data_IF_220575173952
#
_entry.id   IF_220575173952
#
_cell.length_a   1.000
_cell.length_b   1.000
_cell.length_c   1.000
_cell.angle_alpha   90.00
_cell.angle_beta   90.00
_cell.angle_gamma   90.00
#
_symmetry.space_group_name_H-M   'P 1'
#
loop_
_entity.id
_entity.type
_entity.pdbx_description
1 polymer ?
#
# COMPACT_ATOMS: atom_id res chain seq x y z
N UNK A 1 5.68 -18.65 2.78
CA UNK A 1 6.04 -18.28 3.73
C UNK A 1 7.57 -18.21 3.31
N UNK A 2 7.81 -16.49 2.50
CA UNK A 2 9.19 -16.41 1.58
C UNK A 2 10.53 -15.88 2.72
N UNK A 3 10.70 -15.81 3.77
CA UNK A 3 11.89 -15.52 4.34
C UNK A 3 11.89 -13.99 4.85
N UNK A 4 10.63 -13.33 4.63
CA UNK A 4 10.46 -11.80 4.87
C UNK A 4 10.35 -11.19 6.70
N UNK A 5 11.23 -9.90 6.58
CA UNK A 5 11.43 -9.99 8.08
C UNK A 5 9.72 -8.93 8.03
N UNK A 6 9.14 -8.55 8.88
CA UNK A 6 8.05 -7.64 9.17
C UNK A 6 9.00 -6.49 10.08
N UNK A 7 9.01 -5.35 9.81
CA UNK A 7 9.71 -4.19 10.11
C UNK A 7 8.11 -3.22 11.22
N UNK A 8 6.93 -3.04 10.81
CA UNK A 8 5.97 -2.61 11.42
C UNK A 8 4.72 -2.51 10.23
N UNK A 9 3.73 -2.12 10.94
CA UNK A 9 2.69 -0.98 10.62
C UNK A 9 2.83 0.01 10.28
N UNK A 10 2.19 0.65 9.05
CA UNK A 10 2.03 2.04 8.12
C UNK A 10 0.85 2.26 8.54
N UNK A 11 1.05 3.82 8.50
CA UNK A 11 -0.32 4.17 8.52
C UNK A 11 -0.70 4.32 7.64
N UNK A 12 -2.45 4.71 7.71
CA UNK A 12 -3.46 4.70 6.01
C UNK A 12 -4.45 5.83 6.92
N UNK A 13 -5.15 5.87 5.86
CA UNK A 13 -6.45 6.71 6.02
C UNK A 13 -7.68 6.04 6.75
N UNK A 14 -7.98 6.49 7.84
CA UNK A 14 -9.04 5.82 8.40
C UNK A 14 -9.97 4.78 7.68
N UNK A 15 -10.54 3.29 8.48
CA UNK A 15 -10.65 2.19 7.64
C UNK A 15 -10.54 1.68 6.19
N UNK A 16 -9.58 2.35 5.55
CA UNK A 16 -9.04 2.69 4.24
C UNK A 16 -10.03 3.63 3.39
N UNK A 17 -11.27 4.35 3.95
CA UNK A 17 -11.94 4.70 2.89
C UNK A 17 -11.32 6.62 2.95
N UNK A 18 -10.91 6.38 1.70
CA UNK A 18 -10.55 7.86 1.35
C UNK A 18 -9.18 7.98 0.44
N UNK A 19 -8.80 9.19 -0.05
CA UNK A 19 -7.38 9.67 -0.88
C UNK A 19 -6.74 10.08 -0.16
N UNK A 20 -6.95 10.72 0.77
CA UNK A 20 -6.59 12.07 1.57
C UNK A 20 -5.75 11.51 2.88
N UNK A 21 -4.17 11.31 2.70
CA UNK A 21 -3.80 11.08 4.09
C UNK A 21 -3.56 12.19 5.43
N UNK A 22 -4.11 13.29 4.73
CA UNK A 22 -4.43 14.05 6.15
C UNK A 22 -5.26 13.97 7.27
N UNK A 23 -6.33 12.87 6.60
CA UNK A 23 -7.38 12.44 8.21
C UNK A 23 -7.29 11.09 8.62
N UNK A 24 -6.15 10.78 9.01
CA UNK A 24 -5.82 9.69 9.99
C UNK A 24 -5.62 10.17 11.47
N UNK A 25 -6.53 9.61 12.48
CA UNK A 25 -6.11 9.98 14.01
C UNK A 25 -4.47 9.72 14.54
N UNK A 26 -3.56 8.67 13.90
CA UNK A 26 -2.55 8.76 14.27
C UNK A 26 -2.01 9.76 13.23
N UNK A 27 -2.06 11.41 13.06
CA UNK A 27 -1.38 12.14 12.52
C UNK A 27 -1.49 12.25 10.70
N UNK A 28 -0.92 13.15 10.11
CA UNK A 28 -0.94 13.42 8.88
C UNK A 28 0.36 12.25 8.37
N UNK A 29 0.05 11.68 7.24
CA UNK A 29 1.26 11.35 6.64
C UNK A 29 1.35 12.28 5.39
N UNK A 30 2.56 12.80 5.02
CA UNK A 30 3.77 13.96 3.79
C UNK A 30 4.27 12.96 2.70
N UNK A 31 3.75 13.35 1.92
CA UNK A 31 4.56 12.89 0.38
C UNK A 31 6.32 13.55 1.18
N UNK A 32 7.27 12.14 0.99
CA UNK A 32 8.71 12.19 0.80
C UNK A 32 9.28 13.14 0.42
N UNK A 33 8.61 13.67 -1.29
CA UNK A 33 9.58 14.45 -1.95
C UNK A 33 8.67 16.03 -1.77
N UNK A 34 8.11 16.20 -1.00
CA UNK A 34 7.99 17.25 -0.27
C UNK A 34 6.43 17.07 0.83
N UNK A 35 6.95 17.74 2.08
CA UNK A 35 6.40 17.62 3.11
C UNK A 35 4.98 18.73 3.15
N UNK A 36 5.19 19.34 2.45
CA UNK A 36 3.66 19.66 2.12
C UNK A 36 3.00 19.60 1.46
N UNK A 37 3.18 17.89 0.90
CA UNK A 37 2.26 17.31 -0.14
C UNK A 37 1.41 16.10 -0.21
N UNK A 38 0.13 15.85 -0.02
CA UNK A 38 -0.09 14.74 -0.13
C UNK A 38 0.16 13.28 -0.85
N UNK A 39 0.64 12.49 -0.23
CA UNK A 39 1.01 11.07 -0.82
C UNK A 39 -0.25 10.47 -1.21
N UNK A 40 -1.70 10.77 -0.98
CA UNK A 40 -2.56 9.92 -1.71
C UNK A 40 -2.84 8.92 -0.96
N UNK A 41 -3.77 7.94 -0.69
CA UNK A 41 -4.33 7.04 -0.19
C UNK A 41 -5.26 5.98 -1.09
N UNK A 42 -5.62 5.02 -0.11
CA UNK A 42 -5.59 4.84 1.66
C UNK A 42 -4.29 4.62 1.58
N UNK A 43 -3.62 3.72 1.24
CA UNK A 43 -2.04 2.98 1.71
C UNK A 43 -1.08 4.38 1.83
N UNK A 44 -1.04 5.13 2.68
CA UNK A 44 -0.29 6.37 2.21
C UNK A 44 0.65 6.25 3.06
N UNK A 45 0.92 5.66 4.19
CA UNK A 45 1.99 4.98 5.18
C UNK A 45 2.94 4.32 4.34
N UNK A 46 2.76 3.18 3.74
CA UNK A 46 3.10 2.30 3.23
C UNK A 46 3.97 2.76 1.94
N UNK A 47 3.10 3.92 1.13
CA UNK A 47 4.21 4.46 -0.03
C UNK A 47 4.93 5.42 0.10
N UNK A 48 4.78 5.96 1.70
CA UNK A 48 5.73 6.87 1.44
C UNK A 48 6.77 6.01 2.53
N UNK A 49 6.67 5.10 3.08
CA UNK A 49 7.68 4.35 3.71
C UNK A 49 8.91 3.86 2.81
N UNK A 50 8.12 3.73 1.77
CA UNK A 50 8.96 2.72 0.48
C UNK A 50 10.09 3.99 -0.70
N UNK A 51 9.16 5.12 -0.23
CA UNK A 51 9.81 6.39 -0.89
C UNK A 51 10.89 6.90 -0.35
N UNK A 52 10.49 7.23 1.21
CA UNK A 52 11.91 7.49 1.78
C UNK A 52 12.85 6.14 2.51
N UNK A 53 12.78 5.11 1.52
CA UNK A 53 14.02 4.01 1.68
C UNK A 53 13.76 3.41 3.29
N UNK A 54 12.50 3.62 3.96
CA UNK A 54 12.45 2.92 5.17
C UNK A 54 12.23 1.43 5.02
N UNK A 55 11.82 0.55 3.82
CA UNK A 55 11.48 -0.85 3.27
C UNK A 55 11.28 -0.66 2.53
N UNK A 56 12.17 -1.96 1.64
CA UNK A 56 12.09 -2.24 0.65
C UNK A 56 10.88 -2.89 -0.04
N UNK A 57 9.59 -3.49 0.54
CA UNK A 57 8.62 -3.66 -0.08
C UNK A 57 7.50 -3.12 1.23
N UNK A 58 6.21 -3.34 0.98
CA UNK A 58 5.00 -3.22 1.54
C UNK A 58 3.91 -3.49 1.20
N UNK A 59 3.02 -3.37 1.94
CA UNK A 59 1.42 -4.18 1.44
C UNK A 59 0.44 -3.06 1.43
N UNK A 60 -0.62 -3.07 0.86
CA UNK A 60 -1.42 -2.32 0.58
C UNK A 60 -2.98 -2.40 0.22
N UNK A 61 -3.76 -2.14 0.59
CA UNK A 61 -5.50 -2.23 -0.07
C UNK A 61 -5.71 -1.71 -1.05
N UNK A 62 -6.14 -1.93 -2.32
CA UNK A 62 -6.93 -1.09 -3.27
C UNK A 62 -8.31 -1.70 -3.27
N UNK A 63 -9.40 -0.42 -2.78
CA UNK A 63 -10.65 -0.76 -3.29
C UNK A 63 -11.12 0.02 -4.51
N UNK A 64 -10.82 1.43 -4.32
CA UNK A 64 -11.12 2.33 -5.46
C UNK A 64 -9.68 3.07 -5.53
N UNK A 65 -8.70 2.46 -5.54
CA UNK A 65 -7.25 3.11 -5.86
C UNK A 65 -6.32 3.13 -4.87
N UNK A 66 -6.24 2.42 -4.13
CA UNK A 66 -5.52 2.48 -2.77
C UNK A 66 -4.35 2.24 -2.55
N UNK A 67 -3.33 1.46 -3.62
CA UNK A 67 -2.48 1.28 -3.81
C UNK A 67 -1.58 1.85 -5.08
N UNK A 68 -2.35 2.05 -6.14
CA UNK A 68 -2.66 2.52 -7.14
C UNK A 68 -2.11 4.32 -7.04
N UNK A 69 -3.17 4.73 -6.46
CA UNK A 69 -3.05 6.61 -6.12
C UNK A 69 -1.82 6.50 -5.34
N UNK A 70 -1.20 6.28 -3.86
CA UNK A 70 -0.21 6.81 -3.57
C UNK A 70 0.92 6.35 -3.93
N UNK A 71 0.99 5.49 -4.77
CA UNK A 71 2.15 4.62 -5.68
C UNK A 71 2.82 6.18 -6.49
N UNK A 72 1.60 6.35 -7.38
CA UNK A 72 1.95 7.21 -8.42
C UNK A 72 1.93 8.43 -8.02
N UNK A 73 1.79 9.11 -6.97
CA UNK A 73 2.05 10.33 -5.65
C UNK A 73 3.50 10.56 -5.36
N UNK A 74 3.96 9.51 -4.37
CA UNK A 74 5.05 9.09 -4.40
C UNK A 74 5.98 8.75 -4.72
N UNK A 75 5.75 8.10 -6.53
CA UNK A 75 7.08 8.31 -7.18
C UNK A 75 7.21 6.78 -7.07
N UNK A 76 6.60 5.60 -6.66
CA UNK A 76 7.05 4.05 -6.55
C UNK A 76 6.10 3.40 -7.61
N UNK A 77 6.42 1.92 -7.41
CA UNK A 77 5.81 0.87 -7.61
C UNK A 77 4.82 0.46 -7.38
N UNK A 78 3.70 0.45 -7.47
CA UNK A 78 2.35 -0.23 -6.59
C UNK A 78 1.06 -0.77 -7.76
N UNK A 79 1.07 -2.12 -7.85
CA UNK A 79 -0.34 -3.54 -8.65
C UNK A 79 -0.80 -3.41 -7.67
N UNK A 80 -2.04 -3.20 -8.49
CA UNK A 80 -3.36 -4.37 -7.56
C UNK A 80 -4.07 -5.53 -8.55
N UNK A 81 -3.43 -6.52 -8.00
CA UNK A 81 -3.89 -7.81 -8.77
C UNK A 81 -5.60 -8.10 -9.15
N UNK A 82 -5.15 -9.17 -10.03
CA UNK A 82 -6.64 -9.69 -9.97
C UNK A 82 -7.28 -9.88 -9.15
N UNK A 83 -9.44 -9.38 -8.62
CA UNK A 83 -9.50 -10.16 -7.74
C UNK A 83 -9.72 -11.05 -7.44
N UNK A 84 -9.19 -11.31 -6.19
CA UNK A 84 -9.14 -13.10 -5.50
C UNK A 84 -8.09 -13.57 -5.89
N UNK A 85 -7.03 -13.38 -6.26
CA UNK A 85 -5.27 -13.15 -6.59
C UNK A 85 -4.70 -13.74 -5.24
N UNK A 86 -5.02 -12.75 -4.79
CA UNK A 86 -3.81 -12.33 -3.13
C UNK A 86 -5.25 -12.63 -2.02
N UNK A 87 -5.28 -13.86 -0.89
CA UNK A 87 -6.24 -13.52 0.17
C UNK A 87 -6.36 -12.75 0.71
N UNK A 88 -7.58 -12.47 0.74
CA UNK A 88 -8.01 -10.75 1.61
C UNK A 88 -7.87 -11.54 3.12
N UNK A 89 -7.99 -12.69 3.69
CA UNK A 89 -8.21 -12.96 4.68
C UNK A 89 -7.09 -12.65 5.94
N UNK A 90 -7.72 -12.05 6.90
CA UNK A 90 -6.85 -11.39 7.96
C UNK A 90 -7.09 -9.64 7.61
N UNK A 91 -7.27 -9.53 6.68
CA UNK A 91 -7.56 -7.68 6.30
C UNK A 91 -8.76 -7.22 6.90
N UNK A 92 -8.61 -6.45 7.26
CA UNK A 92 -10.06 -5.49 8.12
C UNK A 92 -10.70 -4.66 6.25
N UNK A 93 -12.17 -5.52 6.39
CA UNK A 93 -12.93 -4.97 4.83
C UNK A 93 -13.34 -3.46 5.00
N UNK A 94 -12.75 -2.84 3.80
CA UNK A 94 -13.40 -1.65 3.63
C UNK A 94 -14.84 -2.21 3.06
N UNK A 95 -14.83 -3.06 1.66
CA UNK A 95 -15.77 -3.48 0.30
C UNK A 95 -15.04 -4.80 0.41
N UNK A 96 -15.85 -5.79 0.95
CA UNK A 96 -16.00 -7.19 0.66
C UNK A 96 -15.62 -8.28 -0.70
N UNK A 97 -16.35 -7.25 -1.68
CA UNK A 97 -16.72 -7.42 -3.23
C UNK A 97 -15.44 -6.33 -4.15
N UNK A 98 -14.31 -5.43 -3.47
CA UNK A 98 -13.93 -4.88 -4.30
C UNK A 98 -12.27 -4.92 -3.58
N UNK A 99 -12.63 -5.17 -2.60
CA UNK A 99 -11.37 -4.87 -1.52
C UNK A 99 -9.83 -6.36 -2.57
N UNK A 100 -8.95 -5.43 -2.77
CA UNK A 100 -7.53 -6.23 -2.96
C UNK A 100 -6.77 -6.06 -2.09
N UNK A 101 -5.46 -7.07 -2.13
CA UNK A 101 -4.38 -6.89 -1.53
C UNK A 101 -3.27 -6.76 -2.16
N UNK A 102 -1.82 -5.60 -2.67
CA UNK A 102 -1.44 -5.24 -3.12
C UNK A 102 0.36 -5.26 -2.87
N UNK A 103 0.89 -5.89 -3.53
CA UNK A 103 2.71 -5.14 -3.35
C UNK A 103 3.14 -3.88 -4.11
N UNK A 104 4.03 -3.12 -3.04
CA UNK A 104 4.24 -1.78 -3.38
C UNK A 104 5.31 -1.87 -3.22
N UNK A 105 6.76 -0.92 -4.21
CA UNK A 105 7.76 -1.30 -4.05
C UNK A 105 8.33 -0.45 -4.90
N UNK A 106 10.08 -0.24 -4.60
CA UNK A 106 10.52 1.06 -5.59
C UNK A 106 10.88 0.59 -7.38
N UNK A 107 10.80 -0.90 -7.54
CA UNK A 107 11.08 -1.57 -8.87
C UNK A 107 9.81 -2.56 -9.41
N UNK A 108 10.03 -2.55 -10.63
CA UNK A 108 8.83 -3.53 -11.02
C UNK A 108 9.27 -4.88 -10.95
N UNK A 109 10.41 -5.52 -10.79
CA UNK A 109 10.74 -6.63 -10.72
C UNK A 109 10.28 -6.89 -9.29
N UNK A 110 10.79 -6.06 -7.97
CA UNK A 110 10.57 -6.60 -6.68
C UNK A 110 9.12 -6.68 -6.67
N UNK A 111 8.39 -5.91 -7.12
CA UNK A 111 6.72 -5.84 -7.64
C UNK A 111 6.56 -7.58 -7.48
N UNK A 112 6.83 -7.42 -8.98
CA UNK A 112 6.37 -8.90 -9.46
C UNK A 112 7.31 -9.96 -8.56
N UNK A 113 8.35 -10.32 -8.09
CA UNK A 113 8.86 -11.13 -6.94
C UNK A 113 7.78 -10.65 -5.84
N UNK A 114 7.48 -10.02 -5.15
CA UNK A 114 6.62 -10.10 -4.39
C UNK A 114 4.98 -10.36 -4.19
N UNK A 115 4.57 -10.31 -5.54
CA UNK A 115 3.31 -11.11 -5.60
C UNK A 115 3.65 -12.34 -5.76
N UNK A 116 4.40 -13.07 -6.86
CA UNK A 116 4.18 -14.29 -6.20
C UNK A 116 4.62 -14.62 -5.17
N UNK A 117 5.08 -14.76 -4.00
CA UNK A 117 5.80 -14.40 -2.95
C UNK A 117 3.90 -14.71 -1.96
N UNK A 118 2.74 -13.54 -2.37
CA UNK A 118 1.68 -13.74 -1.55
C UNK A 118 0.81 -14.04 -2.76
N UNK A 119 0.70 -14.18 -3.69
CA UNK A 119 -0.41 -14.71 -4.82
C UNK A 119 -0.82 -15.97 -4.34
N UNK A 120 -1.86 -16.69 -4.05
CA UNK A 120 -2.51 -18.34 -4.22
C UNK A 120 -2.54 -18.30 -5.67
N UNK A 121 -3.04 -19.97 -5.32
CA UNK A 121 -3.63 -20.37 -6.22
C UNK A 121 -5.43 -20.58 -6.39
#
# INVERSE_FOLDING_TARGET
>A
AAGTVLLGKTNMVEFAYGGNAAVSYFGAVHNPWSLDRNPGGSSSGSAAAIASRLCYGALGSDTAGSVRQPASLCGIVGLKPTFGLVSTRGVVPLSWSCDHVGPMTRTVEDNALMLQAIGGD
#
